data_IF_374852963896
#
_entry.id   IF_374852963896
#
_cell.length_a   1.000
_cell.length_b   1.000
_cell.length_c   1.000
_cell.angle_alpha   90.00
_cell.angle_beta   90.00
_cell.angle_gamma   90.00
#
_symmetry.space_group_name_H-M   'P 1'
#
loop_
_entity.id
_entity.type
_entity.pdbx_description
1 polymer ?
#
# COMPACT_ATOMS: atom_id res chain seq x y z
N UNK A 1 8.25 12.69 4.95
CA UNK A 1 6.85 11.76 4.35
C UNK A 1 6.99 10.32 3.63
N UNK A 2 7.20 10.49 2.84
CA UNK A 2 7.56 9.19 1.57
C UNK A 2 8.04 8.08 1.86
N UNK A 3 8.98 8.45 2.83
CA UNK A 3 9.79 7.00 3.46
C UNK A 3 8.94 6.35 4.74
N UNK A 4 7.99 7.08 5.85
CA UNK A 4 7.41 6.03 6.61
C UNK A 4 6.07 5.44 5.37
N UNK A 5 5.31 6.64 4.50
CA UNK A 5 4.61 5.62 3.50
C UNK A 5 4.54 4.58 3.09
N UNK A 6 5.77 4.54 2.29
CA UNK A 6 6.41 3.14 1.75
C UNK A 6 6.36 2.20 3.09
N UNK A 7 7.28 2.56 4.14
CA UNK A 7 7.19 1.45 4.61
C UNK A 7 5.24 0.74 5.32
N UNK A 8 4.60 2.33 5.67
CA UNK A 8 2.86 1.86 5.97
C UNK A 8 2.16 0.79 4.59
N UNK A 9 3.18 1.16 3.15
CA UNK A 9 2.34 0.26 2.11
C UNK A 9 2.33 -1.11 3.04
N UNK A 10 3.53 -1.50 3.05
CA UNK A 10 3.64 -2.90 3.81
C UNK A 10 2.94 -3.66 4.80
N UNK A 11 2.71 -2.53 5.78
CA UNK A 11 1.66 -2.80 6.93
C UNK A 11 -0.01 -3.08 6.66
N UNK A 12 -0.13 -2.05 5.32
CA UNK A 12 -1.89 -1.66 5.07
C UNK A 12 -2.23 -3.25 3.94
N UNK A 13 -0.89 -3.51 2.83
CA UNK A 13 -1.53 -4.57 2.00
C UNK A 13 -1.61 -5.98 3.24
N UNK A 14 -0.56 -6.23 4.50
CA UNK A 14 -1.39 -7.57 4.93
C UNK A 14 -2.64 -7.22 5.75
N UNK A 15 -3.07 -6.66 5.27
CA UNK A 15 -5.17 -6.20 5.77
C UNK A 15 -5.24 -6.89 4.75
N UNK A 16 -4.70 -7.57 3.06
CA UNK A 16 -5.26 -8.24 2.50
C UNK A 16 -5.75 -7.47 0.93
N UNK A 17 -6.13 -8.25 -0.05
CA UNK A 17 -6.37 -8.10 -1.14
C UNK A 17 -8.04 -8.08 -1.30
N UNK A 18 -8.52 -8.46 -0.62
CA UNK A 18 -10.10 -8.38 -0.37
C UNK A 18 -10.30 -7.16 0.04
N UNK A 19 -10.04 -6.42 0.67
CA UNK A 19 -9.95 -4.74 1.63
C UNK A 19 -9.87 -3.78 1.05
N UNK A 20 -10.58 -3.15 0.85
CA UNK A 20 -10.62 -1.88 0.01
C UNK A 20 -9.08 -0.72 0.30
N UNK A 21 -8.30 -0.84 1.80
CA UNK A 21 -7.56 0.20 2.14
C UNK A 21 -6.32 -1.24 1.50
N UNK A 22 -6.43 -2.34 1.49
CA UNK A 22 -5.13 -3.10 1.06
C UNK A 22 -5.12 -2.87 -0.53
N UNK A 23 -6.40 -3.30 -1.12
CA UNK A 23 -5.81 -3.13 -3.04
C UNK A 23 -5.99 -1.91 -2.96
N UNK A 24 -5.95 -0.53 -2.47
CA UNK A 24 -5.60 1.09 -2.74
C UNK A 24 -4.19 0.80 -2.67
N UNK A 25 -3.86 0.23 -1.61
CA UNK A 25 -2.09 0.56 -1.30
C UNK A 25 -1.41 -0.71 -1.84
N UNK A 26 -1.82 -1.40 -2.42
CA UNK A 26 -0.94 -2.55 -3.21
C UNK A 26 -1.26 -1.46 -4.58
N UNK A 27 -2.10 -0.77 -5.22
CA UNK A 27 -2.45 0.40 -6.82
C UNK A 27 -1.36 0.82 -5.99
N UNK A 28 -0.93 1.70 -5.10
CA UNK A 28 -0.29 3.02 -4.92
C UNK A 28 1.59 2.33 -5.13
N UNK A 29 1.63 1.04 -4.06
CA UNK A 29 2.97 0.87 -4.21
C UNK A 29 3.44 0.00 -5.71
N UNK A 30 2.04 -0.53 -6.54
CA UNK A 30 2.95 -1.05 -7.83
C UNK A 30 3.40 0.49 -8.80
N UNK A 31 1.86 1.43 -8.68
CA UNK A 31 2.45 2.37 -9.28
C UNK A 31 3.96 2.76 -9.07
N UNK A 32 4.17 3.39 -8.18
CA UNK A 32 5.36 3.83 -7.20
C UNK A 32 6.43 3.54 -8.18
N UNK A 33 6.21 1.74 -8.25
CA UNK A 33 7.29 0.68 -8.38
C UNK A 33 7.63 0.96 -10.25
N UNK A 34 6.51 1.05 -11.01
CA UNK A 34 6.57 1.01 -12.19
C UNK A 34 6.89 2.34 -12.70
N UNK A 35 6.96 3.37 -11.67
CA UNK A 35 7.49 4.99 -12.10
C UNK A 35 9.11 4.85 -11.41
N UNK A 36 9.69 3.74 -10.76
CA UNK A 36 10.90 3.87 -10.22
C UNK A 36 11.29 4.69 -9.03
N UNK A 37 10.21 5.08 -8.44
CA UNK A 37 10.13 6.16 -7.38
C UNK A 37 10.35 4.91 -6.37
N UNK A 38 9.97 3.81 -5.94
CA UNK A 38 10.22 3.16 -4.88
C UNK A 38 11.07 1.66 -5.60
N UNK A 39 11.88 1.75 -5.16
CA UNK A 39 13.29 1.26 -5.46
C UNK A 39 13.71 -0.53 -4.39
N UNK A 40 13.23 -1.55 -5.11
CA UNK A 40 14.16 -2.96 -4.28
C UNK A 40 15.15 -2.72 -4.81
N UNK A 41 16.51 -2.95 -3.70
CA UNK A 41 17.87 -3.08 -3.62
C UNK A 41 18.16 -4.76 -3.41
N UNK A 42 19.65 -4.93 -4.28
CA UNK A 42 19.93 -6.65 -3.50
C UNK A 42 19.89 -7.23 -2.50
N UNK A 43 20.30 -5.80 -1.28
CA UNK A 43 19.77 -6.38 -0.28
C UNK A 43 18.41 -6.71 0.35
N UNK A 44 17.60 -6.84 -0.23
CA UNK A 44 16.25 -7.06 -0.46
C UNK A 44 15.57 -6.21 0.78
N UNK A 45 16.04 -5.00 0.56
CA UNK A 45 15.48 -3.38 1.70
C UNK A 45 14.75 -2.61 0.23
N UNK A 46 14.04 -1.98 0.73
CA UNK A 46 13.20 -0.68 -0.37
C UNK A 46 13.77 1.06 0.16
N UNK A 47 13.94 1.16 -0.62
CA UNK A 47 13.82 2.46 -0.54
C UNK A 47 12.86 3.69 -1.89
N UNK A 48 13.07 5.08 -1.44
CA UNK A 48 12.31 6.02 -2.39
C UNK A 48 13.39 6.53 -2.97
N UNK A 49 13.13 6.94 -4.42
CA UNK A 49 14.21 7.95 -5.12
C UNK A 49 13.19 8.99 -5.41
N UNK A 50 13.83 9.92 -4.25
CA UNK A 50 13.33 11.52 -4.34
C UNK A 50 13.14 12.57 -5.34
N UNK A 51 13.68 11.92 -6.40
CA UNK A 51 13.77 12.68 -7.67
C UNK A 51 12.48 12.26 -8.55
N UNK A 52 11.66 11.32 -8.20
CA UNK A 52 10.74 10.61 -9.30
C UNK A 52 9.27 10.32 -8.40
N UNK A 53 9.54 10.11 -7.10
CA UNK A 53 8.27 9.87 -6.00
C UNK A 53 7.32 11.14 -6.53
N UNK A 54 7.56 12.51 -6.48
CA UNK A 54 6.63 13.35 -6.60
C UNK A 54 5.95 13.58 -7.59
N UNK A 55 6.43 13.55 -9.12
CA UNK A 55 6.27 13.30 -10.71
C UNK A 55 5.02 11.67 -10.00
N UNK A 56 5.42 10.73 -9.43
CA UNK A 56 4.73 9.86 -10.07
C UNK A 56 3.48 9.65 -8.78
N UNK A 57 3.51 10.22 -7.07
CA UNK A 57 2.37 10.79 -6.77
C UNK A 57 1.46 11.32 -7.78
N UNK A 58 2.20 12.73 -7.88
CA UNK A 58 1.27 13.59 -9.08
C UNK A 58 0.22 12.82 -10.02
N UNK A 59 1.25 12.20 -10.67
CA UNK A 59 0.57 11.21 -11.97
C UNK A 59 -0.65 10.12 -11.34
N UNK A 60 -0.44 9.75 -10.60
CA UNK A 60 -1.25 8.49 -9.86
C UNK A 60 -2.55 9.47 -9.20
N UNK A 61 -1.95 10.56 -8.71
CA UNK A 61 -3.74 11.13 -8.16
C UNK A 61 -4.26 11.80 -9.06
N UNK A 62 -3.91 12.41 -10.17
CA UNK A 62 -4.72 13.21 -11.62
C UNK A 62 -4.98 12.17 -12.26
N UNK A 63 -4.71 10.73 -12.42
CA UNK A 63 -5.31 9.38 -12.92
C UNK A 63 -6.55 9.59 -12.30
N UNK A 64 -6.69 8.80 -10.83
CA UNK A 64 -7.35 8.40 -9.78
C UNK A 64 -8.29 9.76 -9.70
N UNK A 65 -7.79 11.26 -9.61
CA UNK A 65 -9.15 12.17 -9.95
C UNK A 65 -10.02 12.37 -10.74
N UNK A 66 -9.10 11.86 -12.30
CA UNK A 66 -9.87 12.00 -13.48
C UNK A 66 -10.94 11.03 -13.59
N UNK A 67 -10.22 9.91 -13.65
CA UNK A 67 -11.15 8.24 -13.26
C UNK A 67 -12.93 9.02 -12.79
N UNK A 68 -12.44 9.43 -11.30
CA UNK A 68 -13.68 9.65 -10.77
C UNK A 68 -14.39 10.80 -11.22
N UNK A 69 -13.72 11.90 -11.24
CA UNK A 69 -14.33 13.64 -12.29
C UNK A 69 -14.95 12.75 -13.27
N UNK A 70 -15.05 12.23 -14.24
CA UNK A 70 -15.46 11.31 -15.35
C UNK A 70 -16.67 10.79 -14.78
N UNK A 71 -16.62 9.71 -13.79
CA UNK A 71 -17.67 8.82 -13.19
C UNK A 71 -17.39 7.31 -14.18
N UNK A 72 -15.81 7.36 -14.74
CA UNK A 72 -15.57 6.20 -15.83
C UNK A 72 -15.30 5.27 -15.14
N UNK A 73 -16.33 4.35 -14.85
CA UNK A 73 -16.02 2.63 -14.08
C UNK A 73 -15.42 1.85 -14.99
N UNK A 74 -15.08 1.76 -16.05
CA UNK A 74 -14.54 1.04 -16.88
C UNK A 74 -12.84 1.24 -16.46
N UNK A 75 -12.66 2.41 -16.67
CA UNK A 75 -11.59 3.05 -16.36
C UNK A 75 -10.75 2.73 -14.98
N UNK A 76 -11.74 2.48 -14.07
CA UNK A 76 -11.51 2.07 -12.62
C UNK A 76 -10.97 0.77 -12.55
N UNK A 77 -11.90 0.22 -13.20
CA UNK A 77 -12.12 -1.24 -13.11
C UNK A 77 -10.48 -2.12 -13.64
N UNK A 78 -10.34 -1.12 -15.17
CA UNK A 78 -8.84 -1.73 -15.80
C UNK A 78 -7.52 -1.26 -14.92
N UNK A 79 -7.99 -0.09 -14.02
CA UNK A 79 -6.66 0.56 -13.28
C UNK A 79 -6.36 -0.28 -12.17
N UNK A 80 -7.68 -1.24 -11.35
CA UNK A 80 -7.76 -1.92 -10.02
C UNK A 80 -7.11 -3.21 -10.52
N UNK A 81 -7.39 -3.81 -11.57
CA UNK A 81 -7.29 -5.21 -12.68
C UNK A 81 -5.76 -4.86 -12.85
N UNK A 82 -5.33 -3.47 -13.57
CA UNK A 82 -4.23 -3.80 -13.50
C UNK A 82 -2.91 -3.73 -12.00
N UNK A 83 -3.29 -2.91 -11.41
CA UNK A 83 -2.30 -2.66 -9.84
C UNK A 83 -2.74 -2.98 -8.69
N UNK A 84 -3.85 -3.58 -8.37
CA UNK A 84 -4.52 -4.18 -7.00
C UNK A 84 -3.92 -5.59 -7.14
N UNK A 85 -2.71 -6.16 -7.48
CA UNK A 85 -2.07 -6.96 -6.89
C UNK A 85 -0.88 -7.31 -6.09
N UNK A 86 -0.66 -9.01 -5.88
CA UNK A 86 0.07 -9.36 -5.02
C UNK A 86 1.28 -9.55 -6.24
N UNK A 87 2.28 -8.27 -6.11
CA UNK A 87 3.41 -8.23 -7.01
C UNK A 87 4.47 -8.87 -6.38
N UNK A 88 5.37 -9.40 -7.16
CA UNK A 88 6.74 -10.04 -6.48
C UNK A 88 7.63 -9.15 -5.62
N UNK A 89 7.66 -8.13 -5.91
CA UNK A 89 8.38 -6.85 -4.54
C UNK A 89 7.52 -6.99 -3.26
N UNK A 90 5.89 -7.05 -3.31
CA UNK A 90 5.10 -6.79 -2.66
C UNK A 90 5.29 -8.21 -1.90
N UNK A 91 4.60 -9.78 -2.31
CA UNK A 91 5.43 -10.87 -1.40
C UNK A 91 6.56 -11.05 -0.93
N UNK A 92 7.45 -10.53 -1.99
CA UNK A 92 8.92 -10.64 -0.95
C UNK A 92 8.91 -9.97 0.58
N UNK A 93 8.49 -8.83 0.41
CA UNK A 93 8.33 -7.86 1.49
C UNK A 93 7.29 -8.67 2.79
N UNK A 94 6.76 -8.86 2.36
CA UNK A 94 5.55 -9.76 3.02
C UNK A 94 6.56 -11.01 3.89
N UNK A 95 6.76 -12.01 3.06
CA UNK A 95 7.28 -13.30 3.29
C UNK A 95 8.58 -12.94 4.23
N UNK A 96 8.68 -11.46 4.35
CA UNK A 96 10.49 -11.13 5.27
C UNK A 96 9.21 -10.52 6.85
N UNK A 97 8.38 -9.92 6.63
CA UNK A 97 8.02 -9.74 7.91
C UNK A 97 7.01 -10.73 8.72
N UNK A 98 6.90 -11.69 7.80
CA UNK A 98 6.05 -13.15 8.62
C UNK A 98 7.03 -14.22 8.90
N UNK A 99 8.34 -14.03 8.34
CA UNK A 99 9.98 -14.72 8.91
C UNK A 99 10.07 -14.09 10.52
N UNK A 100 9.72 -13.30 10.54
CA UNK A 100 10.19 -12.16 11.79
C UNK A 100 9.07 -12.39 12.72
N UNK A 101 7.33 -12.62 12.37
CA UNK A 101 6.38 -12.97 13.27
C UNK A 101 5.80 -11.53 13.84
N UNK A 102 6.19 -10.35 12.57
CA UNK A 102 5.71 -9.34 13.18
C UNK A 102 3.81 -9.33 13.26
N UNK A 103 3.34 -8.56 13.94
CA UNK A 103 1.77 -8.55 13.92
C UNK A 103 1.11 -7.88 13.32
N UNK A 104 0.05 -8.35 12.61
CA UNK A 104 -0.42 -7.44 11.43
C UNK A 104 -0.86 -6.02 12.11
N UNK A 105 -1.76 -6.41 12.89
CA UNK A 105 -2.76 -5.41 13.82
C UNK A 105 -2.85 -5.61 14.81
N UNK A 106 -3.58 -4.65 16.05
CA UNK A 106 -3.91 -4.98 17.31
C UNK A 106 -4.90 -5.32 17.35
N UNK A 107 -4.91 -5.87 18.66
CA UNK A 107 -6.25 -6.62 19.19
C UNK A 107 -6.25 -5.50 20.71
N UNK A 108 -7.50 -4.69 20.80
CA UNK A 108 -7.86 -3.80 22.07
C UNK A 108 -8.38 -4.44 23.08
N UNK A 109 -7.74 -4.07 24.06
CA UNK A 109 -7.96 -4.15 25.38
C UNK A 109 -8.48 -2.92 26.34
N UNK A 110 -9.96 -2.91 26.19
CA UNK A 110 -10.22 -1.73 27.00
C UNK A 110 -10.09 -1.73 28.26
N UNK A 111 -9.40 -1.27 29.09
CA UNK A 111 -9.92 -1.44 30.49
C UNK A 111 -10.48 -0.65 31.50
N UNK A 112 -10.75 0.69 30.80
CA UNK A 112 -11.73 1.62 31.52
C UNK A 112 -13.56 1.14 31.25
N UNK A 113 -13.47 0.73 30.18
CA UNK A 113 -15.13 -0.08 29.62
C UNK A 113 -15.30 -1.48 30.75
N UNK A 114 -14.38 -2.11 31.23
CA UNK A 114 -14.46 -2.98 31.82
C UNK A 114 -14.87 -2.74 33.02
N UNK A 115 -14.24 -1.57 33.94
CA UNK A 115 -14.50 -0.98 35.42
C UNK A 115 -15.95 -0.52 35.35
N UNK A 116 -16.01 0.08 34.23
CA UNK A 116 -17.47 0.36 34.34
C UNK A 116 -18.89 -0.34 34.31
N UNK A 117 -18.31 -1.66 34.17
CA UNK A 117 -19.70 -2.58 33.72
C UNK A 117 -19.99 -3.45 34.88
N UNK A 118 -19.09 -3.25 35.61
CA UNK A 118 -19.05 -3.80 37.09
C UNK A 118 -19.56 -2.59 38.33
#
# INVERSE_FOLDING_TARGET
MYVSFLAGCFRSVRFGLEEAHGKGQALQFNWMYEKEAFILHPDETFSVDFAKVEEAVESLSREILTIQAKGDKEAADLLLQKYCKMTRPLKHALEKLESVQVPVDIYPIFSTVNEISE
#
